data_IF_956212129484
#
_entry.id   IF_956212129484
#
_cell.length_a   1.000
_cell.length_b   1.000
_cell.length_c   1.000
_cell.angle_alpha   90.00
_cell.angle_beta   90.00
_cell.angle_gamma   90.00
#
_symmetry.space_group_name_H-M   'P 1'
#
loop_
_entity.id
_entity.type
_entity.pdbx_description
1 polymer ?
#
# COMPACT_ATOMS: atom_id res chain seq x y z
N UNK A 1 -5.58 -2.22 -26.64
CA UNK A 1 -4.35 -2.09 -26.56
C UNK A 1 -4.21 -0.97 -25.92
N UNK A 2 -3.93 0.15 -25.69
CA UNK A 2 -3.54 1.34 -25.01
C UNK A 2 -4.36 1.05 -23.28
N UNK A 3 -5.08 0.52 -23.20
CA UNK A 3 -5.98 0.22 -22.14
C UNK A 3 -5.13 -0.90 -20.97
N UNK A 4 -4.86 -2.08 -21.93
CA UNK A 4 -3.95 -3.09 -21.07
C UNK A 4 -3.00 -2.91 -20.37
N UNK A 5 -1.96 -1.79 -21.52
CA UNK A 5 -0.76 -1.73 -20.44
C UNK A 5 -1.00 -0.97 -19.15
N UNK A 6 -2.29 0.03 -19.09
CA UNK A 6 -2.68 0.83 -17.89
C UNK A 6 -2.82 -0.48 -16.68
N UNK A 7 -3.88 -1.12 -17.14
CA UNK A 7 -4.45 -2.51 -16.30
C UNK A 7 -3.47 -3.04 -15.59
N UNK A 8 -2.04 -3.51 -16.39
CA UNK A 8 -1.41 -4.74 -16.08
C UNK A 8 0.03 -3.45 -14.98
N UNK A 9 -0.55 -2.11 -14.91
CA UNK A 9 0.81 -1.02 -14.29
C UNK A 9 -0.19 -1.54 -13.19
N UNK A 10 -1.43 -0.79 -13.00
CA UNK A 10 -2.39 -1.13 -11.83
C UNK A 10 -2.01 -2.60 -11.19
N UNK A 11 -2.17 -3.82 -11.59
CA UNK A 11 -2.24 -4.85 -10.87
C UNK A 11 -0.89 -5.25 -10.19
N UNK A 12 0.26 -4.90 -11.13
CA UNK A 12 1.50 -5.38 -10.60
C UNK A 12 1.70 -4.14 -9.46
N UNK A 13 1.00 -2.89 -9.18
CA UNK A 13 1.54 -1.99 -8.44
C UNK A 13 0.72 -2.91 -6.90
N UNK A 14 -0.28 -3.43 -7.57
CA UNK A 14 -1.10 -3.84 -5.80
C UNK A 14 -0.41 -5.10 -5.43
N UNK A 15 -0.44 -5.96 -6.65
CA UNK A 15 0.56 -7.49 -5.89
C UNK A 15 1.40 -7.18 -5.45
N UNK A 16 2.53 -6.18 -5.51
CA UNK A 16 3.48 -5.58 -5.01
C UNK A 16 3.19 -5.27 -3.39
N UNK A 17 2.41 -4.09 -3.87
CA UNK A 17 2.20 -3.21 -2.70
C UNK A 17 1.79 -3.87 -1.55
N UNK A 18 1.01 -5.09 -1.72
CA UNK A 18 0.03 -5.64 -0.34
C UNK A 18 1.01 -6.11 0.57
N UNK A 19 2.02 -7.27 0.19
CA UNK A 19 2.95 -7.60 1.02
C UNK A 19 4.37 -6.49 1.42
N UNK A 20 4.46 -5.28 0.70
CA UNK A 20 5.33 -4.52 0.82
C UNK A 20 4.52 -3.76 2.26
N UNK A 21 3.17 -3.62 2.69
CA UNK A 21 2.38 -2.92 3.23
C UNK A 21 2.39 -3.50 4.08
N UNK A 22 2.39 -5.11 4.15
CA UNK A 22 2.25 -5.81 5.37
C UNK A 22 3.47 -5.91 6.13
N UNK A 23 4.18 -5.82 5.67
CA UNK A 23 6.05 -6.14 5.90
C UNK A 23 6.41 -4.67 7.17
N UNK A 24 5.97 -3.15 6.58
CA UNK A 24 6.06 -2.44 6.44
C UNK A 24 5.14 -2.11 7.88
N UNK A 25 3.86 -2.27 7.93
CA UNK A 25 3.06 -2.00 9.23
C UNK A 25 3.63 -3.40 10.06
N UNK A 26 4.00 -4.31 9.86
CA UNK A 26 4.27 -5.13 10.81
C UNK A 26 5.69 -4.91 11.60
N UNK A 27 7.11 -4.19 10.74
CA UNK A 27 8.21 -3.72 11.62
C UNK A 27 7.94 -1.89 12.07
N UNK A 28 6.37 -1.59 11.49
CA UNK A 28 6.28 0.00 12.28
C UNK A 28 5.34 -0.62 13.40
N UNK A 29 5.62 -1.85 13.90
CA UNK A 29 4.30 -2.22 14.77
C UNK A 29 2.55 -1.86 15.50
N UNK A 30 2.43 -1.67 13.68
CA UNK A 30 1.49 -1.30 12.95
C UNK A 30 1.10 0.19 13.32
N UNK A 31 2.24 0.42 13.56
CA UNK A 31 1.99 2.36 13.89
C UNK A 31 1.66 3.09 12.12
N UNK A 32 0.67 3.50 11.84
CA UNK A 32 0.10 4.05 10.90
C UNK A 32 1.27 5.00 10.27
N UNK A 33 1.40 6.37 11.89
CA UNK A 33 2.38 6.94 10.91
C UNK A 33 3.66 7.37 10.99
N UNK A 34 4.05 6.45 11.93
CA UNK A 34 5.41 5.51 11.31
C UNK A 34 5.73 4.85 10.16
N UNK A 35 5.03 3.93 9.69
CA UNK A 35 5.31 3.22 8.37
C UNK A 35 4.57 4.12 7.29
N UNK A 36 3.60 5.48 7.43
CA UNK A 36 3.22 6.41 6.36
C UNK A 36 5.10 7.38 6.54
N UNK A 37 5.67 7.30 7.27
CA UNK A 37 6.82 7.92 7.75
C UNK A 37 8.00 7.24 6.64
N UNK A 38 7.78 5.82 6.75
CA UNK A 38 8.72 4.93 6.34
C UNK A 38 8.60 4.99 5.02
N UNK A 39 7.76 5.18 4.19
CA UNK A 39 7.08 4.65 2.91
C UNK A 39 6.99 6.33 2.26
N UNK A 40 6.82 7.45 3.18
CA UNK A 40 7.38 8.72 2.65
C UNK A 40 5.94 9.24 2.03
N UNK A 41 4.99 8.58 2.47
CA UNK A 41 3.63 9.14 2.46
C UNK A 41 2.80 9.66 3.45
N UNK A 42 1.94 10.04 3.05
CA UNK A 42 0.81 11.07 4.10
C UNK A 42 -0.07 9.67 4.58
N UNK A 43 0.01 9.83 5.85
CA UNK A 43 -1.00 8.87 6.82
C UNK A 43 -2.26 8.51 6.10
N UNK A 44 -2.68 9.43 5.73
CA UNK A 44 -4.39 9.40 4.78
C UNK A 44 -4.14 8.74 3.24
N UNK A 45 -3.07 8.86 2.86
CA UNK A 45 -2.94 7.86 1.78
C UNK A 45 -2.85 6.47 2.08
N UNK A 46 -1.93 6.30 3.41
CA UNK A 46 -1.31 4.81 3.77
C UNK A 46 -2.42 4.23 4.17
N UNK A 47 -3.52 4.83 5.17
CA UNK A 47 -4.74 4.38 5.57
C UNK A 47 -5.71 3.94 4.04
N UNK A 48 -5.63 4.85 3.48
CA UNK A 48 -6.72 4.63 2.48
C UNK A 48 -5.67 3.11 1.38
N UNK A 49 -4.94 2.54 1.35
CA UNK A 49 -4.12 2.25 0.51
C UNK A 49 -4.08 0.26 1.66
N UNK A 50 -3.78 0.37 2.90
CA UNK A 50 -4.07 -0.26 3.52
C UNK A 50 -5.71 -0.83 3.38
N UNK A 51 -6.66 0.12 3.88
CA UNK A 51 -8.22 -0.73 3.46
C UNK A 51 -8.74 -0.80 2.52
N UNK A 52 -7.71 -0.87 1.03
CA UNK A 52 -8.24 -0.85 -0.37
C UNK A 52 -7.67 -2.08 -0.24
N UNK A 53 -6.26 -2.94 0.60
CA UNK A 53 -5.56 -3.86 0.33
C UNK A 53 -6.91 -4.77 1.64
N UNK A 54 -7.38 -4.40 2.31
CA UNK A 54 -7.97 -5.02 3.38
C UNK A 54 -7.13 -5.10 4.45
N UNK A 55 -5.91 -4.74 4.86
CA UNK A 55 -5.25 -5.07 5.64
C UNK A 55 -5.67 -4.56 7.26
N UNK A 56 -6.59 -3.61 6.81
CA UNK A 56 -7.14 -3.13 8.44
C UNK A 56 -9.06 -2.76 7.74
N UNK A 57 -9.48 -2.83 9.37
CA UNK A 57 -10.15 -2.32 8.90
C UNK A 57 -11.53 -1.07 9.02
#
# INVERSE_FOLDING_TARGET
KGTEPDNMHDMMVRVVEKPLLEVVMHHADHNQSRAAEWLGLNRNTLRKKLLDHKLIK
#
